data_IF_916396203714
#
_entry.id   IF_916396203714
#
_cell.length_a   1.000
_cell.length_b   1.000
_cell.length_c   1.000
_cell.angle_alpha   90.00
_cell.angle_beta   90.00
_cell.angle_gamma   90.00
#
_symmetry.space_group_name_H-M   'P 1'
#
loop_
_entity.id
_entity.type
_entity.pdbx_description
1 polymer ?
#
# COMPACT_ATOMS: atom_id res chain seq x y z
N UNK A 1 12.21 4.37 3.12
CA UNK A 1 12.21 3.04 4.19
C UNK A 1 12.58 1.88 3.13
N UNK A 2 13.26 1.37 3.54
CA UNK A 2 13.76 -0.33 3.18
C UNK A 2 12.57 -1.00 4.08
N UNK A 3 12.12 -2.03 3.04
CA UNK A 3 11.03 -2.66 3.08
C UNK A 3 11.91 -4.29 2.96
N UNK A 4 11.09 -4.72 4.57
CA UNK A 4 11.72 -6.22 4.57
C UNK A 4 10.28 -6.86 5.07
N UNK A 5 10.08 -8.16 5.03
CA UNK A 5 9.13 -8.69 5.75
C UNK A 5 9.71 -10.25 5.95
N UNK A 6 8.44 -10.38 7.16
CA UNK A 6 8.78 -11.47 8.10
C UNK A 6 9.88 -11.28 9.29
N UNK A 7 9.81 -11.72 10.30
CA UNK A 7 10.21 -11.94 11.26
C UNK A 7 11.86 -11.87 11.44
N UNK A 8 12.17 -12.23 10.77
CA UNK A 8 14.02 -12.01 10.90
C UNK A 8 14.30 -10.94 9.50
N UNK A 9 14.09 -9.68 9.16
CA UNK A 9 14.21 -8.84 8.15
C UNK A 9 14.35 -9.21 7.11
N UNK A 10 13.64 -10.10 6.70
CA UNK A 10 13.88 -10.95 5.08
C UNK A 10 12.42 -10.28 4.35
N UNK A 11 12.13 -10.61 2.84
CA UNK A 11 11.09 -9.94 2.73
C UNK A 11 10.79 -11.89 1.94
N UNK A 12 9.53 -11.87 1.35
CA UNK A 12 9.18 -13.87 0.73
C UNK A 12 10.06 -13.40 -0.25
N UNK A 13 10.33 -12.85 -1.12
CA UNK A 13 11.20 -12.85 -2.02
C UNK A 13 12.77 -12.61 -1.89
N UNK A 14 13.05 -12.54 -0.81
CA UNK A 14 14.54 -12.19 -0.01
C UNK A 14 14.88 -10.99 -1.10
N UNK A 15 13.89 -10.48 -1.52
CA UNK A 15 14.27 -8.82 -1.67
C UNK A 15 14.30 -7.79 -1.42
N UNK A 16 15.40 -6.87 -0.93
CA UNK A 16 14.60 -5.20 -0.47
C UNK A 16 14.39 -4.74 -1.72
N UNK A 17 13.86 -3.49 -1.27
CA UNK A 17 13.05 -2.23 -1.72
C UNK A 17 13.27 -1.20 -1.25
N UNK A 18 12.98 0.00 -1.96
CA UNK A 18 13.35 0.95 -1.45
C UNK A 18 11.62 1.98 -1.40
N UNK A 19 10.98 2.43 -0.95
CA UNK A 19 9.56 2.80 -0.86
C UNK A 19 9.75 4.60 -0.72
N UNK A 20 9.80 5.39 -2.04
CA UNK A 20 9.77 6.86 -1.23
C UNK A 20 8.57 7.41 -0.16
N UNK A 21 8.79 8.19 0.83
CA UNK A 21 7.83 8.33 2.13
C UNK A 21 7.15 10.01 1.44
N UNK A 22 5.62 10.28 1.15
CA UNK A 22 5.83 11.40 0.82
C UNK A 22 5.83 12.36 2.41
N UNK A 23 5.21 13.60 1.64
CA UNK A 23 5.58 14.30 3.29
C UNK A 23 4.31 14.44 4.33
N UNK A 24 3.39 13.64 4.33
CA UNK A 24 2.53 13.32 5.10
C UNK A 24 3.05 12.15 5.76
N UNK A 25 2.94 11.43 5.38
CA UNK A 25 3.39 9.91 5.85
C UNK A 25 4.93 10.45 6.51
N UNK A 26 5.76 11.09 6.27
CA UNK A 26 6.98 11.32 6.73
C UNK A 26 6.45 11.78 8.07
N UNK A 27 5.71 13.10 8.32
CA UNK A 27 5.20 13.58 9.72
C UNK A 27 4.07 12.75 10.30
N UNK A 28 3.64 12.04 9.73
CA UNK A 28 2.77 10.55 10.73
C UNK A 28 4.00 9.64 11.86
N UNK A 29 5.12 9.51 10.97
CA UNK A 29 6.33 8.83 11.35
C UNK A 29 7.13 9.54 12.31
N UNK A 30 7.19 11.00 12.11
CA UNK A 30 7.76 11.77 12.94
C UNK A 30 7.23 11.88 14.43
N UNK A 31 5.92 11.58 14.67
CA UNK A 31 4.74 12.00 15.47
C UNK A 31 4.89 10.75 16.70
N UNK A 32 5.32 9.18 15.67
CA UNK A 32 5.03 8.15 17.12
C UNK A 32 5.98 8.29 17.89
N UNK A 33 5.71 7.77 19.17
CA UNK A 33 6.41 7.82 19.78
C UNK A 33 7.43 6.22 19.93
N UNK A 34 8.93 7.37 20.00
CA UNK A 34 10.08 5.62 20.59
C UNK A 34 10.04 4.91 21.82
N UNK A 35 9.16 4.37 21.61
CA UNK A 35 9.05 3.19 23.20
C UNK A 35 9.45 1.70 22.73
N UNK A 36 9.99 1.72 21.37
CA UNK A 36 11.24 0.17 21.78
C UNK A 36 11.64 0.44 20.02
N UNK A 37 12.11 -0.36 19.38
CA UNK A 37 13.04 -0.62 17.79
C UNK A 37 12.05 -0.72 17.10
N UNK A 38 11.18 -0.98 17.16
CA UNK A 38 9.91 -1.23 16.02
C UNK A 38 9.13 0.47 16.49
N UNK A 39 8.39 0.75 14.96
CA UNK A 39 7.66 2.14 14.35
C UNK A 39 6.37 1.84 15.14
N UNK A 40 5.76 0.52 14.62
CA UNK A 40 4.57 0.55 15.42
C UNK A 40 4.56 -1.16 15.98
N UNK A 41 4.66 -0.56 17.32
CA UNK A 41 4.96 -1.75 18.34
C UNK A 41 3.95 -2.71 18.68
N UNK A 42 3.28 -2.89 17.83
CA UNK A 42 1.95 -3.96 17.82
C UNK A 42 1.92 -5.28 17.02
N UNK A 43 1.48 -6.43 17.85
CA UNK A 43 2.07 -7.52 16.75
C UNK A 43 0.31 -7.64 15.88
N UNK A 44 0.98 -8.64 14.99
CA UNK A 44 0.06 -8.93 13.61
C UNK A 44 -1.39 -8.95 14.11
N UNK A 45 -1.65 -9.76 14.68
CA UNK A 45 -3.02 -9.96 15.77
C UNK A 45 -3.72 -8.75 15.88
N UNK A 46 -2.68 -8.17 16.90
CA UNK A 46 -4.09 -7.01 17.25
C UNK A 46 -4.02 -5.62 16.13
N UNK A 47 -3.32 -5.55 15.31
CA UNK A 47 -3.62 -5.00 14.36
C UNK A 47 -4.47 -6.06 13.67
N UNK A 48 -5.08 -6.59 12.92
CA UNK A 48 -5.62 -7.42 11.64
C UNK A 48 -7.13 -7.30 12.79
N UNK A 49 -7.43 -7.58 14.25
CA UNK A 49 -8.88 -7.44 14.99
C UNK A 49 -9.13 -5.81 15.21
N UNK A 50 -8.18 -4.45 15.32
CA UNK A 50 -8.16 -3.16 15.16
C UNK A 50 -8.75 -2.68 13.82
N UNK A 51 -8.59 -3.37 12.63
CA UNK A 51 -8.26 -3.11 11.38
C UNK A 51 -10.03 -3.72 10.94
N UNK A 52 -10.27 -4.81 11.44
CA UNK A 52 -11.49 -5.44 11.08
C UNK A 52 -12.61 -5.22 11.93
N UNK A 53 -12.09 -4.69 13.16
CA UNK A 53 -13.45 -3.84 14.01
C UNK A 53 -14.12 -3.01 13.21
N UNK A 54 -13.09 -1.52 12.97
CA UNK A 54 -13.13 -0.35 12.30
C UNK A 54 -14.02 -0.63 11.00
N UNK A 55 -13.35 -1.62 10.64
CA UNK A 55 -14.05 -1.85 9.12
C UNK A 55 -15.46 -2.18 9.10
N UNK A 56 -15.81 -2.66 9.76
CA UNK A 56 -17.21 -3.56 10.68
C UNK A 56 -17.80 -2.09 11.19
N UNK A 57 -17.21 -0.93 11.81
CA UNK A 57 -18.10 -0.10 12.29
C UNK A 57 -18.74 0.57 11.19
N UNK A 58 -17.71 1.36 10.33
CA UNK A 58 -17.84 1.98 9.07
C UNK A 58 -18.88 1.59 7.93
N UNK A 59 -18.70 0.04 8.06
CA UNK A 59 -19.67 -0.45 7.37
C UNK A 59 -21.20 -0.71 7.69
N UNK A 60 -20.86 -0.36 8.94
CA UNK A 60 -22.55 -0.31 9.76
C UNK A 60 -22.90 1.14 9.77
N UNK A 61 -21.98 1.93 9.90
CA UNK A 61 -22.18 3.23 10.05
C UNK A 61 -23.03 4.11 8.37
N UNK A 62 -22.70 3.04 7.18
CA UNK A 62 -22.54 3.62 5.87
C UNK A 62 -21.63 4.62 5.12
N UNK A 63 -20.48 4.36 5.98
CA UNK A 63 -19.10 5.25 5.34
C UNK A 63 -18.52 4.46 4.37
N UNK A 64 -18.71 3.25 4.35
CA UNK A 64 -18.06 2.63 3.34
C UNK A 64 -19.01 1.87 2.48
N UNK A 65 -19.04 1.10 1.20
CA UNK A 65 -20.00 0.17 0.89
C UNK A 65 -19.58 -1.59 0.76
N UNK A 66 -18.17 -2.22 1.17
CA UNK A 66 -17.85 -3.17 1.42
C UNK A 66 -17.27 -3.48 2.85
N UNK A 67 -16.54 -4.71 3.19
CA UNK A 67 -15.59 -4.67 4.12
C UNK A 67 -14.35 -5.17 3.56
N UNK A 68 -13.36 -3.80 3.74
CA UNK A 68 -12.13 -3.93 3.14
C UNK A 68 -11.39 -4.58 4.49
N UNK A 69 -10.13 -5.11 3.71
CA UNK A 69 -8.78 -5.82 4.27
C UNK A 69 -7.86 -5.39 4.53
N UNK A 70 -7.05 -5.19 4.97
CA UNK A 70 -5.47 -4.37 5.09
C UNK A 70 -5.00 -4.61 3.53
N UNK A 71 -5.08 -6.03 2.92
CA UNK A 71 -4.72 -6.09 1.68
C UNK A 71 -4.85 -5.18 0.42
N UNK A 72 -5.97 -4.81 0.76
CA UNK A 72 -7.15 -4.01 -0.26
C UNK A 72 -6.36 -2.38 -0.34
N UNK A 73 -5.95 -1.95 0.99
CA UNK A 73 -4.58 -0.70 1.01
C UNK A 73 -3.78 -0.53 -0.04
N UNK A 74 -3.01 -1.86 0.10
CA UNK A 74 -2.17 -1.88 -1.07
C UNK A 74 -2.89 -1.59 -2.59
N UNK A 75 -4.08 -2.33 -2.72
CA UNK A 75 -4.91 -2.41 -4.51
C UNK A 75 -4.84 -0.75 -4.26
N UNK A 76 -5.38 -0.11 -2.98
CA UNK A 76 -6.03 1.20 -3.34
C UNK A 76 -4.90 2.03 -3.67
N UNK A 77 -3.64 1.90 -3.04
CA UNK A 77 -2.19 2.71 -3.50
C UNK A 77 -1.75 2.43 -4.75
N UNK A 78 -1.35 0.91 -5.26
CA UNK A 78 -1.24 0.55 -6.49
C UNK A 78 -2.24 1.49 -7.72
N UNK A 79 -3.77 1.50 -7.32
CA UNK A 79 -4.88 2.05 -8.46
C UNK A 79 -4.43 3.64 -8.40
N UNK A 80 -4.27 4.02 -7.23
CA UNK A 80 -4.10 5.97 -7.00
C UNK A 80 -2.55 6.19 -7.83
N UNK A 81 -1.64 5.30 -7.56
CA UNK A 81 -0.37 5.69 -8.57
C UNK A 81 -0.55 5.69 -9.73
N UNK A 82 -1.45 4.45 -10.16
CA UNK A 82 -1.52 4.45 -11.69
C UNK A 82 -2.40 5.85 -12.34
N UNK A 83 -3.54 5.86 -11.63
CA UNK A 83 -4.45 7.01 -11.61
C UNK A 83 -3.41 8.80 -12.14
N UNK A 84 -2.63 8.54 -11.03
CA UNK A 84 -1.47 10.08 -10.97
C UNK A 84 -0.30 10.02 -11.75
N UNK A 85 -0.76 9.11 -12.57
CA UNK A 85 0.10 8.52 -14.00
C UNK A 85 1.37 8.22 -13.62
N UNK A 86 1.88 7.42 -12.39
CA UNK A 86 2.92 7.00 -12.19
C UNK A 86 3.14 5.92 -13.32
N UNK A 87 4.50 5.57 -13.86
CA UNK A 87 4.70 4.59 -14.66
C UNK A 87 4.45 3.15 -14.09
N UNK A 88 4.06 2.77 -14.96
CA UNK A 88 3.74 0.98 -14.15
C UNK A 88 5.13 0.20 -13.69
N UNK A 89 5.90 0.79 -14.45
CA UNK A 89 7.37 -0.12 -13.93
C UNK A 89 7.69 0.80 -12.42
N UNK A 90 7.42 1.56 -12.30
CA UNK A 90 7.76 2.35 -11.29
C UNK A 90 6.47 2.02 -10.18
N UNK A 91 5.65 1.95 -10.37
CA UNK A 91 4.63 1.67 -9.37
C UNK A 91 4.97 -0.15 -9.15
N UNK A 92 5.16 -1.24 -9.95
CA UNK A 92 6.01 -2.10 -9.65
C UNK A 92 7.13 -2.30 -8.73
N UNK A 93 7.96 -1.50 -8.62
CA UNK A 93 9.16 -1.44 -8.14
C UNK A 93 8.70 -1.07 -6.48
N UNK A 94 7.86 0.01 -6.37
CA UNK A 94 7.19 -0.01 -5.16
C UNK A 94 7.33 -0.67 -4.33
N UNK A 95 5.26 -1.26 -4.93
CA UNK A 95 4.41 -2.37 -4.75
C UNK A 95 5.59 -3.66 -4.28
N UNK A 96 6.33 -4.00 -5.14
CA UNK A 96 7.65 -4.82 -4.66
C UNK A 96 6.74 -6.26 -5.71
N UNK A 97 5.49 -6.34 -6.69
CA UNK A 97 5.44 -6.74 -7.74
C UNK A 97 6.31 -6.72 -9.47
N UNK A 98 5.85 -7.39 -9.90
CA UNK A 98 6.36 -7.64 -11.47
C UNK A 98 5.81 -6.71 -12.33
N UNK A 99 6.18 -5.46 -13.19
CA UNK A 99 4.96 -4.97 -13.77
C UNK A 99 3.91 -5.71 -14.79
N UNK A 100 4.09 -7.10 -14.79
CA UNK A 100 3.05 -7.42 -15.73
C UNK A 100 1.58 -8.16 -14.42
N UNK A 101 2.17 -8.22 -13.30
CA UNK A 101 1.11 -8.32 -12.76
C UNK A 101 0.29 -6.98 -12.86
N UNK A 102 1.28 -6.00 -12.10
CA UNK A 102 0.42 -4.43 -11.92
C UNK A 102 -0.21 -4.43 -13.37
N UNK A 103 0.01 -4.50 -14.54
CA UNK A 103 -0.59 -4.64 -16.03
C UNK A 103 -2.08 -5.37 -15.84
N UNK A 104 -1.71 -6.69 -15.47
CA UNK A 104 -2.94 -7.63 -15.37
C UNK A 104 -4.10 -7.34 -14.35
N UNK A 105 -3.72 -6.72 -13.33
CA UNK A 105 -4.72 -6.41 -12.41
C UNK A 105 -5.00 -4.84 -12.50
N UNK A 106 -4.62 -4.48 -12.79
CA UNK A 106 -4.94 -2.46 -12.79
C UNK A 106 -5.01 -1.29 -14.17
N UNK A 107 -4.94 -2.67 -15.46
CA UNK A 107 -5.27 -2.03 -16.63
C UNK A 107 -6.33 -1.44 -16.95
N UNK A 108 -7.61 -1.85 -15.88
CA UNK A 108 -9.18 -0.70 -16.39
C UNK A 108 -8.35 0.36 -15.35
N UNK A 109 -7.48 0.41 -14.32
CA UNK A 109 -7.93 2.21 -13.89
C UNK A 109 -6.91 2.83 -14.58
N UNK A 110 -6.22 2.76 -15.40
CA UNK A 110 -4.92 4.14 -17.04
C UNK A 110 -6.51 4.42 -17.32
N UNK A 111 -6.41 5.95 -17.78
CA UNK A 111 -7.04 6.81 -18.49
C UNK A 111 -6.85 6.20 -20.00
N UNK A 112 -7.73 5.91 -20.76
CA UNK A 112 -7.83 5.83 -22.33
C UNK A 112 -6.89 7.51 -22.93
N UNK A 113 -5.91 7.38 -23.73
CA UNK A 113 -5.66 8.27 -24.52
C UNK A 113 -5.63 8.14 -25.81
N UNK A 114 -5.88 9.66 -26.57
CA UNK A 114 -6.30 9.92 -27.83
C UNK A 114 -4.85 9.34 -28.76
N UNK A 115 -4.96 8.71 -29.49
CA UNK A 115 -3.77 9.00 -30.49
C UNK A 115 -2.72 10.03 -31.08
N UNK A 116 -1.88 10.57 -30.58
CA UNK A 116 -1.10 11.53 -31.09
C UNK A 116 -1.08 11.71 -32.19
N UNK A 117 -1.46 12.92 -33.01
CA UNK A 117 -0.54 13.00 -34.31
C UNK A 117 0.66 13.21 -34.43
N UNK A 118 1.09 12.24 -35.12
CA UNK A 118 2.59 12.42 -35.36
C UNK A 118 3.54 13.33 -36.66
#
# INVERSE_FOLDING_TARGET
>A
YTLTHGLKNSTKTNKKRLVPLNARTQAILKEQPKTDDYVFPYNRYAFMSFFYDRAKELLEAGLITHRYRPYDLRHTAISRWLEEKIPVAQAAKWAGNSSEVIWKHYVNVTQEYEMPTL
#
